data_IF_911038835123
#
_entry.id   IF_911038835123
#
_cell.length_a   1.000
_cell.length_b   1.000
_cell.length_c   1.000
_cell.angle_alpha   90.00
_cell.angle_beta   90.00
_cell.angle_gamma   90.00
#
_symmetry.space_group_name_H-M   'P 1'
#
loop_
_entity.id
_entity.type
_entity.pdbx_description
1 polymer ?
#
# COMPACT_ATOMS: atom_id res chain seq x y z
N UNK A 1 34.93 36.59 -14.72
CA UNK A 1 35.44 35.53 -14.29
C UNK A 1 34.26 34.85 -13.79
N UNK A 2 33.13 34.59 -14.55
CA UNK A 2 32.26 33.24 -13.99
C UNK A 2 32.47 31.70 -13.70
N UNK A 3 32.04 32.03 -12.19
CA UNK A 3 32.27 30.76 -11.78
C UNK A 3 30.86 30.28 -11.72
N UNK A 4 31.32 28.98 -12.42
CA UNK A 4 30.43 27.77 -12.46
C UNK A 4 30.27 26.97 -11.56
N UNK A 5 28.78 27.05 -11.54
CA UNK A 5 28.76 25.92 -9.72
C UNK A 5 28.20 24.60 -10.80
N UNK A 6 29.11 24.04 -10.18
CA UNK A 6 28.53 21.93 -10.61
C UNK A 6 27.21 21.42 -10.29
N UNK A 7 26.92 20.57 -10.98
CA UNK A 7 25.68 19.96 -10.80
C UNK A 7 25.41 19.11 -9.58
N UNK A 8 25.05 19.37 -8.55
CA UNK A 8 24.47 18.51 -7.40
C UNK A 8 24.39 17.28 -8.27
N UNK A 9 25.31 16.12 -8.16
CA UNK A 9 25.37 14.55 -8.55
C UNK A 9 24.03 13.91 -7.52
N UNK A 10 22.64 13.69 -7.99
CA UNK A 10 22.11 12.94 -7.34
C UNK A 10 22.23 11.55 -6.74
N UNK A 11 21.85 12.07 -5.54
CA UNK A 11 22.04 10.80 -4.36
C UNK A 11 21.28 10.15 -5.09
N UNK A 12 21.29 8.69 -5.37
CA UNK A 12 20.62 7.13 -5.05
C UNK A 12 19.96 7.07 -4.08
N UNK A 13 19.20 7.49 -3.68
CA UNK A 13 18.02 6.83 -1.99
C UNK A 13 18.62 5.19 -1.76
N UNK A 14 19.15 5.09 -0.28
CA UNK A 14 19.64 3.98 0.02
C UNK A 14 18.69 3.02 -0.27
N UNK A 15 18.91 1.81 -0.80
CA UNK A 15 17.45 0.55 -0.65
C UNK A 15 17.20 0.69 0.61
N UNK A 16 15.55 1.08 1.34
CA UNK A 16 15.88 0.76 2.30
C UNK A 16 15.67 -0.54 2.73
N UNK A 17 16.20 -0.93 4.44
CA UNK A 17 16.33 -2.20 4.47
C UNK A 17 14.50 -2.56 4.29
N UNK A 18 14.40 -4.00 3.37
CA UNK A 18 13.13 -4.32 2.62
C UNK A 18 12.13 -4.22 3.71
N UNK A 19 11.42 -3.67 4.18
CA UNK A 19 10.65 -3.41 5.46
C UNK A 19 9.42 -5.01 5.30
N UNK A 20 9.79 -5.51 6.26
CA UNK A 20 8.65 -7.10 5.95
C UNK A 20 7.22 -6.88 5.83
N UNK A 21 6.81 -5.44 6.31
CA UNK A 21 4.98 -4.85 6.34
C UNK A 21 4.64 -3.92 5.42
N UNK A 22 5.77 -4.10 4.23
CA UNK A 22 5.65 -2.77 3.01
C UNK A 22 5.02 -3.91 1.90
N UNK A 23 3.73 -3.06 1.35
CA UNK A 23 2.94 -3.34 -0.05
C UNK A 23 3.07 -2.34 -0.51
N UNK A 24 3.78 -2.65 -2.22
CA UNK A 24 3.50 -1.58 -3.35
C UNK A 24 2.97 -1.84 -4.43
N UNK A 25 2.03 -1.17 -4.30
CA UNK A 25 0.78 -1.61 -5.29
C UNK A 25 0.91 -1.06 -6.63
N UNK A 26 0.77 -1.93 -7.73
CA UNK A 26 1.09 -1.61 -8.86
C UNK A 26 -0.50 -1.49 -9.83
N UNK A 27 -0.77 -1.22 -11.11
CA UNK A 27 -2.01 -0.76 -11.68
C UNK A 27 -2.64 -2.43 -12.57
N UNK A 28 -1.51 -3.22 -12.65
CA UNK A 28 -1.81 -3.88 -13.99
C UNK A 28 -2.25 -5.12 -14.17
N UNK A 29 -2.28 -5.99 -12.49
CA UNK A 29 -2.58 -7.65 -12.93
C UNK A 29 -3.38 -8.11 -11.18
N UNK A 30 -3.52 -7.21 -9.91
CA UNK A 30 -4.40 -7.72 -8.76
C UNK A 30 -5.63 -6.99 -8.83
N UNK A 31 -6.42 -7.78 -8.38
CA UNK A 31 -7.58 -6.54 -7.99
C UNK A 31 -7.64 -6.60 -6.96
N UNK A 32 -8.48 -5.09 -6.46
CA UNK A 32 -8.38 -4.18 -5.00
C UNK A 32 -7.93 -4.96 -3.82
N UNK A 33 -9.24 -5.85 -3.69
CA UNK A 33 -9.36 -6.75 -2.40
C UNK A 33 -7.95 -8.03 -2.21
N UNK A 34 -7.35 -8.13 -3.34
CA UNK A 34 -6.25 -8.72 -2.82
C UNK A 34 -4.85 -7.61 -2.10
N UNK A 35 -4.88 -6.59 -2.53
CA UNK A 35 -4.32 -5.41 -1.55
C UNK A 35 -5.01 -5.61 -0.50
N UNK A 36 -5.92 -5.46 -0.12
CA UNK A 36 -6.57 -5.09 1.13
C UNK A 36 -6.59 -6.42 2.11
N UNK A 37 -6.75 -7.21 1.40
CA UNK A 37 -6.67 -8.45 2.39
C UNK A 37 -5.11 -8.94 2.52
N UNK A 38 -3.76 -8.55 1.60
CA UNK A 38 -2.68 -8.59 2.23
C UNK A 38 -2.75 -7.47 2.75
N UNK A 39 -2.98 -6.64 3.06
CA UNK A 39 -2.92 -5.66 4.50
C UNK A 39 -3.57 -5.93 5.23
N UNK A 40 -4.73 -6.41 5.69
CA UNK A 40 -4.96 -7.06 7.11
C UNK A 40 -4.17 -7.92 7.93
N UNK A 41 -3.61 -8.76 6.71
CA UNK A 41 -2.31 -10.21 6.90
C UNK A 41 -1.58 -9.09 7.85
N UNK A 42 -0.55 -8.31 6.55
CA UNK A 42 0.36 -7.67 7.33
C UNK A 42 0.09 -6.41 9.09
N UNK A 43 -0.99 -6.17 9.13
CA UNK A 43 -1.84 -5.48 10.17
C UNK A 43 -1.97 -6.48 11.31
N UNK A 44 -2.25 -7.26 10.78
CA UNK A 44 -2.28 -8.76 11.86
C UNK A 44 -0.98 -9.63 12.52
N UNK A 45 0.40 -9.21 11.71
CA UNK A 45 1.93 -9.84 11.76
C UNK A 45 2.70 -9.34 12.40
N UNK A 46 1.98 -7.80 12.41
CA UNK A 46 3.34 -6.46 12.11
C UNK A 46 2.74 -5.28 12.99
N UNK A 47 1.25 -5.30 13.35
CA UNK A 47 0.41 -4.28 14.13
C UNK A 47 0.67 -2.65 12.97
N UNK A 48 1.42 -3.00 11.80
CA UNK A 48 1.72 -1.53 10.90
C UNK A 48 1.94 -2.38 9.02
N UNK A 49 1.27 -1.59 8.39
CA UNK A 49 1.71 -1.73 7.02
C UNK A 49 2.07 -0.33 6.88
N UNK A 50 2.66 -0.71 5.48
CA UNK A 50 3.25 0.21 4.86
C UNK A 50 2.75 0.27 2.86
N UNK A 51 1.73 1.34 2.59
CA UNK A 51 1.31 0.82 1.28
C UNK A 51 2.30 1.91 0.36
N UNK A 52 2.58 1.54 -0.56
CA UNK A 52 3.64 2.49 -1.32
C UNK A 52 2.88 2.51 -3.48
N UNK A 53 2.65 3.20 -3.64
CA UNK A 53 2.15 3.27 -5.57
C UNK A 53 3.14 4.79 -6.38
N UNK A 54 2.78 4.20 -7.49
CA UNK A 54 3.70 5.72 -8.35
C UNK A 54 2.57 5.82 -9.49
N UNK A 55 2.40 7.21 -9.81
CA UNK A 55 1.68 7.50 -11.11
C UNK A 55 -0.10 6.67 -10.66
N UNK A 56 -0.38 6.45 -11.74
CA UNK A 56 -1.71 6.06 -11.63
C UNK A 56 -2.12 4.61 -10.52
N UNK A 57 -0.88 4.40 -9.74
CA UNK A 57 -1.72 3.39 -9.00
C UNK A 57 -1.59 4.13 -7.73
N UNK A 58 -1.67 5.22 -7.74
CA UNK A 58 -1.92 6.39 -6.36
C UNK A 58 -3.16 6.36 -5.88
N UNK A 59 -4.05 6.41 -7.13
CA UNK A 59 -5.39 6.16 -6.82
C UNK A 59 -6.27 4.86 -5.86
N UNK A 60 -5.55 3.68 -6.14
CA UNK A 60 -5.57 2.46 -5.58
C UNK A 60 -4.83 2.25 -4.37
N UNK A 61 -3.93 2.89 -4.19
CA UNK A 61 -3.42 3.03 -2.60
C UNK A 61 -4.34 4.16 -1.65
N UNK A 62 -4.71 4.88 -2.37
CA UNK A 62 -6.10 5.70 -1.56
C UNK A 62 -7.28 4.95 -1.16
N UNK A 63 -7.79 4.49 -2.24
CA UNK A 63 -8.75 3.33 -2.01
C UNK A 63 -8.97 2.24 -0.73
N UNK A 64 -7.93 1.55 -0.72
CA UNK A 64 -6.94 0.36 -0.01
C UNK A 64 -7.26 1.44 1.76
N UNK A 65 -6.75 2.33 2.04
CA UNK A 65 -6.53 2.95 3.00
C UNK A 65 -7.74 3.52 3.55
N UNK A 66 -8.76 3.77 2.37
CA UNK A 66 -9.75 4.74 2.64
C UNK A 66 -11.09 3.13 3.20
N UNK A 67 -10.94 2.12 2.61
CA UNK A 67 -11.63 0.74 3.15
C UNK A 67 -10.98 0.61 4.28
N UNK A 68 -10.09 0.25 4.65
CA UNK A 68 -9.54 0.16 6.14
C UNK A 68 -9.74 0.81 7.10
N UNK A 69 -9.99 2.00 6.31
CA UNK A 69 -10.07 2.94 7.84
C UNK A 69 -11.82 3.22 8.39
N UNK A 70 -12.18 2.62 6.93
CA UNK A 70 -14.12 3.09 7.09
C UNK A 70 -14.03 1.86 7.80
N UNK A 71 -13.85 0.74 7.64
CA UNK A 71 -14.34 -0.37 8.02
C UNK A 71 -13.79 -0.58 9.50
N UNK A 72 -12.98 0.53 9.90
CA UNK A 72 -12.60 0.49 10.88
C UNK A 72 -11.48 -0.55 11.98
N UNK A 73 -10.60 -0.83 10.75
CA UNK A 73 -9.53 -2.04 10.66
C UNK A 73 -8.36 -1.17 11.10
N UNK A 74 -8.10 -0.17 10.48
CA UNK A 74 -6.85 0.57 10.54
C UNK A 74 -6.93 2.08 10.41
N UNK A 75 -5.72 2.75 11.25
CA UNK A 75 -5.63 4.36 11.63
C UNK A 75 -4.62 4.92 10.81
N UNK A 76 -4.52 5.76 10.40
CA UNK A 76 -3.59 6.43 9.77
C UNK A 76 -2.49 6.89 10.95
N UNK A 77 -0.95 6.73 10.49
CA UNK A 77 -0.16 7.43 11.09
C UNK A 77 1.02 8.34 10.06
N UNK A 78 0.92 7.62 9.09
CA UNK A 78 1.63 8.50 8.03
C UNK A 78 0.91 8.77 6.70
N UNK A 79 1.29 10.00 6.23
CA UNK A 79 0.97 10.14 4.62
C UNK A 79 1.36 10.83 3.55
N UNK A 80 2.74 10.39 3.14
CA UNK A 80 3.83 11.29 2.37
C UNK A 80 3.22 10.83 0.91
N UNK A 81 3.60 12.05 0.58
CA UNK A 81 3.49 12.43 -1.45
C UNK A 81 5.17 12.87 -1.52
N UNK A 82 6.05 12.16 -3.02
CA UNK A 82 7.15 12.42 -3.52
C UNK A 82 7.04 12.70 -4.91
N UNK A 83 8.17 13.29 -5.22
CA UNK A 83 8.43 12.82 -6.87
C UNK A 83 9.65 11.83 -6.82
N UNK A 84 9.56 10.66 -7.91
CA UNK A 84 11.18 10.24 -7.53
C UNK A 84 11.15 9.81 -9.16
N UNK A 85 12.43 10.27 -9.45
CA UNK A 85 13.38 10.01 -11.19
C UNK A 85 13.53 8.96 -11.42
N UNK A 86 12.68 8.96 -12.58
CA UNK A 86 12.82 6.77 -13.12
C UNK A 86 13.45 7.17 -15.13
N UNK A 87 14.43 6.70 -15.18
CA UNK A 87 14.92 6.57 -16.27
C UNK A 87 14.06 5.90 -17.23
N UNK A 88 13.69 6.42 -18.24
CA UNK A 88 12.44 5.90 -18.90
C UNK A 88 13.86 5.43 -19.69
N UNK A 89 13.61 4.04 -20.23
CA UNK A 89 14.91 3.43 -20.64
C UNK A 89 14.17 3.44 -22.82
N UNK A 90 12.82 3.26 -23.14
CA UNK A 90 12.14 3.82 -24.26
C UNK A 90 12.78 5.34 -24.86
N UNK A 91 12.47 6.00 -24.08
CA UNK A 91 12.63 7.58 -24.49
C UNK A 91 14.05 7.93 -24.05
N UNK A 92 14.89 7.79 -23.44
CA UNK A 92 16.07 7.97 -23.09
C UNK A 92 15.86 9.15 -22.13
N UNK A 93 14.99 9.30 -21.46
CA UNK A 93 14.45 10.86 -20.70
C UNK A 93 14.37 10.48 -19.05
N UNK A 94 15.04 11.12 -18.61
CA UNK A 94 14.67 10.93 -16.99
C UNK A 94 13.07 11.56 -17.02
N UNK A 95 11.95 10.77 -16.24
CA UNK A 95 10.98 11.22 -16.14
C UNK A 95 10.37 11.28 -14.59
N UNK A 96 9.83 12.24 -13.86
CA UNK A 96 9.41 12.59 -12.83
C UNK A 96 7.80 11.65 -12.61
N UNK A 97 8.19 10.76 -11.56
CA UNK A 97 6.47 10.24 -11.03
C UNK A 97 6.12 10.47 -9.27
N UNK A 98 5.08 10.56 -9.23
CA UNK A 98 4.34 10.99 -8.24
C UNK A 98 4.78 9.71 -7.57
N UNK A 99 5.33 9.60 -6.27
CA UNK A 99 5.17 8.47 -5.40
C UNK A 99 4.23 8.94 -3.89
N UNK A 100 3.54 7.69 -3.47
CA UNK A 100 2.61 8.08 -2.46
C UNK A 100 3.33 7.33 -1.11
N UNK A 101 2.98 7.06 -0.32
CA UNK A 101 3.63 6.47 0.95
C UNK A 101 2.57 6.40 2.07
N UNK A 102 1.79 5.45 2.38
CA UNK A 102 0.62 5.76 3.34
C UNK A 102 1.25 4.78 4.17
N UNK A 103 1.51 4.60 6.01
CA UNK A 103 1.97 4.02 6.93
C UNK A 103 0.32 4.04 7.66
N UNK A 104 -0.11 2.48 7.88
CA UNK A 104 -1.52 2.81 8.57
C UNK A 104 -0.90 1.60 9.99
N UNK A 105 -1.81 2.07 11.25
CA UNK A 105 -1.34 0.80 12.05
C UNK A 105 -2.65 0.11 12.19
N UNK A 106 -2.55 -1.30 13.30
CA UNK A 106 -3.93 -1.60 13.78
C UNK A 106 -4.41 -0.96 14.58
N UNK A 107 -6.03 -1.03 14.55
CA UNK A 107 -6.98 0.15 14.97
C UNK A 107 -7.36 -1.09 16.46
N UNK A 108 -8.03 -0.43 17.08
CA UNK A 108 -8.59 -1.12 18.65
C UNK A 108 -9.62 -1.93 18.05
N UNK A 109 -9.99 -1.57 17.14
CA UNK A 109 -11.38 -2.59 16.87
C UNK A 109 -10.88 -3.97 16.07
N UNK A 110 -9.54 -3.70 15.95
CA UNK A 110 -9.50 -4.57 14.32
C UNK A 110 -9.57 -6.14 14.71
N UNK A 111 -9.23 -6.75 16.10
CA UNK A 111 -9.01 -7.77 16.70
C UNK A 111 -10.57 -8.43 16.27
N UNK A 112 -11.21 -7.58 17.02
CA UNK A 112 -12.61 -8.30 17.08
C UNK A 112 -13.53 -8.36 15.92
N UNK A 113 -13.36 -7.27 14.78
CA UNK A 113 -13.58 -7.13 13.61
C UNK A 113 -13.18 -8.14 12.62
N UNK A 114 -11.82 -8.70 12.99
CA UNK A 114 -11.02 -10.01 12.19
C UNK A 114 -11.97 -11.36 12.49
N UNK A 115 -12.42 -11.24 14.09
CA UNK A 115 -12.40 -12.78 14.81
C UNK A 115 -14.07 -12.67 13.99
N UNK A 116 -14.89 -11.36 14.01
CA UNK A 116 -16.32 -12.18 13.47
C UNK A 116 -16.30 -12.05 12.02
N UNK A 117 -16.01 -11.92 11.41
CA UNK A 117 -15.23 -12.06 9.99
C UNK A 117 -15.07 -13.19 9.49
N UNK A 118 -14.63 -14.03 10.19
CA UNK A 118 -13.84 -15.15 10.38
C UNK A 118 -14.94 -15.98 10.47
N UNK A 119 -15.94 -15.74 11.56
CA UNK A 119 -16.95 -16.26 11.80
C UNK A 119 -17.88 -16.26 11.42
N UNK A 120 -18.43 -15.32 10.07
CA UNK A 120 -19.05 -15.48 9.12
C UNK A 120 -19.27 -16.25 7.85
N UNK A 121 -17.73 -16.13 7.32
CA UNK A 121 -17.37 -17.06 6.43
C UNK A 121 -17.26 -19.12 7.00
N UNK A 122 -17.01 -19.02 8.10
CA UNK A 122 -17.82 -20.16 8.74
C UNK A 122 -18.99 -20.41 8.76
N UNK A 123 -19.95 -20.05 8.64
CA UNK A 123 -21.03 -20.06 8.91
C UNK A 123 -22.23 -20.33 7.16
N UNK A 124 -21.32 -19.79 6.55
CA UNK A 124 -22.10 -19.67 4.86
C UNK A 124 -21.59 -20.77 4.24
N UNK A 125 -20.79 -21.75 4.80
CA UNK A 125 -20.42 -23.05 4.30
C UNK A 125 -21.30 -24.11 4.52
N UNK A 126 -22.00 -23.65 5.51
CA UNK A 126 -23.03 -24.92 5.85
C UNK A 126 -24.16 -24.61 5.26
N UNK A 127 -24.81 -24.06 4.37
CA UNK A 127 -25.92 -24.24 3.99
C UNK A 127 -26.19 -23.99 2.89
N UNK A 128 -25.18 -24.93 1.74
CA UNK A 128 -25.38 -25.27 -0.16
C UNK A 128 -25.92 -26.58 -0.35
N UNK A 129 -25.28 -27.78 1.08
CA UNK A 129 -26.19 -29.16 0.84
C UNK A 129 -27.24 -29.55 0.45
N UNK A 130 -28.33 -28.37 0.74
CA UNK A 130 -29.73 -28.93 1.57
C UNK A 130 -30.34 -28.01 0.55
N UNK A 131 -30.61 -28.06 -0.79
CA UNK A 131 -32.26 -27.67 -1.72
C UNK A 131 -31.62 -28.03 -3.22
N UNK A 132 -31.98 -29.88 -3.23
CA UNK A 132 -33.01 -30.11 -4.26
C UNK A 132 -33.02 -29.82 -5.85
#
# INVERSE_FOLDING_TARGET
MTTIAEPVTATATPNEPNKKNRIQVSNTKKPLFFYVNLAKRYIQQHNEVELSALGMAIATVVTIAEILKNNGLATEKKVLTSTVGMKDESKGRLVQKAKIEIVLGKSEKFDNLMAHSAATTKSEAATEDDKK
#
